data_IF_720793449118
#
_entry.id   IF_720793449118
#
_cell.length_a   1.000
_cell.length_b   1.000
_cell.length_c   1.000
_cell.angle_alpha   90.00
_cell.angle_beta   90.00
_cell.angle_gamma   90.00
#
_symmetry.space_group_name_H-M   'P 1'
#
loop_
_entity.id
_entity.type
_entity.pdbx_description
1 polymer ?
#
# COMPACT_ATOMS: atom_id res chain seq x y z
N UNK A 1 23.62 -12.02 -7.59
CA UNK A 1 22.87 -13.17 -7.50
C UNK A 1 22.77 -13.27 -6.11
N UNK A 2 22.03 -13.78 -5.30
CA UNK A 2 21.35 -13.67 -4.20
C UNK A 2 22.39 -14.67 -3.06
N UNK A 3 22.81 -14.42 -2.06
CA UNK A 3 23.38 -15.38 -1.16
C UNK A 3 22.73 -16.36 -0.38
N UNK A 4 22.17 -17.73 -1.14
CA UNK A 4 20.99 -18.12 -0.59
C UNK A 4 21.88 -18.72 0.73
N UNK A 5 22.66 -18.90 0.78
CA UNK A 5 23.25 -19.57 2.76
C UNK A 5 23.25 -18.25 3.70
N UNK A 6 23.05 -16.87 3.15
CA UNK A 6 22.53 -15.80 4.03
C UNK A 6 21.63 -15.82 4.51
N UNK A 7 20.20 -16.03 3.86
CA UNK A 7 19.11 -16.39 3.97
C UNK A 7 19.12 -17.44 4.92
N UNK A 8 19.26 -19.33 4.21
CA UNK A 8 19.33 -20.15 5.28
C UNK A 8 19.44 -19.53 7.01
N UNK A 9 21.07 -19.12 7.07
CA UNK A 9 21.32 -18.50 8.04
C UNK A 9 20.52 -17.05 8.86
N UNK A 10 19.85 -16.63 8.48
CA UNK A 10 19.04 -15.37 8.71
C UNK A 10 17.86 -16.31 8.93
N UNK A 11 16.96 -16.62 8.45
CA UNK A 11 15.72 -17.56 8.56
C UNK A 11 15.65 -18.77 9.81
N UNK A 12 16.61 -19.08 9.93
CA UNK A 12 17.18 -20.59 11.00
C UNK A 12 17.68 -19.69 12.17
N UNK A 13 18.33 -18.56 11.92
CA UNK A 13 18.46 -17.84 13.22
C UNK A 13 17.37 -17.04 13.72
N UNK A 14 16.16 -16.49 13.16
CA UNK A 14 15.06 -16.33 13.24
C UNK A 14 14.43 -17.12 14.03
N UNK A 15 14.39 -18.23 13.55
CA UNK A 15 13.60 -18.89 14.19
C UNK A 15 14.33 -20.03 15.06
N UNK A 16 15.61 -19.67 15.95
CA UNK A 16 16.28 -20.22 16.85
C UNK A 16 15.93 -18.85 18.17
N UNK A 17 15.83 -17.65 17.65
CA UNK A 17 15.85 -16.88 18.44
C UNK A 17 14.55 -16.54 19.60
N UNK A 18 14.94 -17.60 20.90
CA UNK A 18 13.87 -17.20 21.56
C UNK A 18 13.01 -16.00 22.58
N UNK A 19 13.30 -14.74 22.02
CA UNK A 19 13.42 -13.69 22.10
C UNK A 19 12.81 -13.01 21.14
N UNK A 20 12.18 -13.30 20.14
CA UNK A 20 11.76 -13.02 19.03
C UNK A 20 10.53 -13.67 18.70
N UNK A 21 9.04 -12.67 18.81
CA UNK A 21 7.89 -12.73 18.56
C UNK A 21 7.25 -13.96 17.21
N UNK A 22 8.24 -13.48 15.86
CA UNK A 22 8.27 -14.42 15.02
C UNK A 22 8.95 -16.14 14.92
N UNK A 23 9.33 -15.94 16.02
CA UNK A 23 10.17 -17.19 16.01
C UNK A 23 9.73 -18.54 15.65
N UNK A 24 8.54 -18.78 16.75
CA UNK A 24 7.59 -19.97 16.69
C UNK A 24 6.85 -20.07 15.23
N UNK A 25 6.38 -18.96 14.36
CA UNK A 25 5.64 -19.03 13.50
C UNK A 25 6.61 -19.37 12.48
N UNK A 26 8.15 -19.14 12.22
CA UNK A 26 8.93 -19.18 11.32
C UNK A 26 9.42 -20.53 11.29
N UNK A 27 9.60 -21.01 12.94
CA UNK A 27 10.07 -22.66 13.01
C UNK A 27 9.00 -23.63 12.16
N UNK A 28 7.71 -23.30 12.74
CA UNK A 28 6.41 -23.77 12.21
C UNK A 28 6.33 -24.12 10.86
N UNK A 29 6.80 -22.98 9.85
CA UNK A 29 6.85 -22.50 8.83
C UNK A 29 7.74 -23.54 7.74
N UNK A 30 8.98 -23.41 8.22
CA UNK A 30 10.11 -24.08 7.62
C UNK A 30 9.66 -25.72 8.35
N UNK A 31 9.23 -25.65 9.35
CA UNK A 31 8.94 -27.51 9.50
C UNK A 31 8.24 -28.12 8.76
N UNK A 32 6.97 -27.07 7.91
CA UNK A 32 6.21 -27.44 7.43
C UNK A 32 6.53 -27.65 5.68
N UNK A 33 7.83 -26.96 5.55
CA UNK A 33 8.55 -26.93 4.22
C UNK A 33 9.39 -27.82 4.31
N UNK A 34 10.06 -28.27 5.07
CA UNK A 34 10.92 -29.23 5.73
C UNK A 34 9.93 -30.62 5.27
N UNK A 35 9.29 -31.42 5.88
CA UNK A 35 8.44 -32.23 5.71
C UNK A 35 7.92 -32.38 4.33
N UNK A 36 7.43 -31.20 3.50
CA UNK A 36 7.51 -30.95 2.12
C UNK A 36 8.32 -31.68 1.26
N UNK A 37 9.72 -31.33 1.70
CA UNK A 37 10.89 -31.70 1.03
C UNK A 37 10.93 -33.12 1.42
N UNK A 38 11.09 -33.96 1.70
CA UNK A 38 11.32 -34.86 2.96
C UNK A 38 10.14 -35.81 2.12
N UNK A 39 9.06 -35.42 1.92
CA UNK A 39 7.81 -36.13 1.04
C UNK A 39 8.24 -36.44 -0.28
N UNK A 40 8.47 -35.34 -1.21
CA UNK A 40 8.02 -35.08 -2.62
C UNK A 40 9.78 -34.78 -3.39
N UNK A 41 10.89 -34.85 -2.55
CA UNK A 41 11.89 -34.22 -2.93
C UNK A 41 11.81 -32.91 -3.33
N UNK A 42 13.25 -31.98 -3.19
CA UNK A 42 13.20 -30.77 -4.22
C UNK A 42 13.02 -30.91 -5.47
N UNK A 43 13.07 -31.89 -6.13
CA UNK A 43 12.51 -32.12 -7.95
C UNK A 43 11.02 -31.94 -7.74
N UNK A 44 10.66 -32.92 -6.80
CA UNK A 44 9.27 -33.08 -6.77
C UNK A 44 8.35 -31.56 -6.27
N UNK A 45 8.76 -30.31 -6.29
CA UNK A 45 8.42 -29.29 -5.41
C UNK A 45 7.97 -27.70 -6.13
N UNK A 46 7.51 -27.26 -6.25
CA UNK A 46 7.14 -26.01 -6.87
C UNK A 46 6.53 -25.22 -5.90
N UNK A 47 6.90 -23.73 -6.14
CA UNK A 47 5.74 -22.65 -5.31
C UNK A 47 5.28 -21.79 -6.38
N UNK A 48 3.86 -21.17 -5.65
CA UNK A 48 3.15 -20.12 -6.65
C UNK A 48 3.71 -19.13 -6.41
N UNK A 49 4.15 -18.17 -7.17
CA UNK A 49 4.78 -17.02 -7.28
C UNK A 49 3.86 -16.47 -7.49
N UNK A 50 2.84 -15.08 -7.30
CA UNK A 50 2.48 -14.34 -7.87
C UNK A 50 2.76 -12.76 -7.51
N UNK A 51 4.41 -12.54 -7.07
CA UNK A 51 4.94 -11.07 -6.24
C UNK A 51 4.36 -10.64 -5.05
N UNK A 52 2.84 -10.90 -4.73
CA UNK A 52 2.51 -10.21 -3.50
C UNK A 52 3.37 -10.61 -2.11
N UNK A 53 3.05 -10.14 -1.35
CA UNK A 53 4.07 -10.01 0.14
C UNK A 53 4.05 -11.66 0.86
N UNK A 54 2.76 -11.93 0.34
CA UNK A 54 3.00 -13.14 1.01
C UNK A 54 3.08 -14.16 0.41
N UNK A 55 2.86 -14.42 -0.52
CA UNK A 55 4.00 -15.85 -1.20
C UNK A 55 5.67 -14.81 -1.25
N UNK A 56 5.92 -14.15 -1.31
CA UNK A 56 7.13 -13.45 -0.85
C UNK A 56 8.02 -13.80 0.16
N UNK A 57 7.28 -13.64 1.25
CA UNK A 57 7.74 -14.69 2.78
C UNK A 57 8.08 -15.95 2.47
N UNK A 58 7.42 -16.54 1.63
CA UNK A 58 7.02 -18.10 1.52
C UNK A 58 8.45 -18.14 0.83
N UNK A 59 8.65 -17.33 -0.42
CA UNK A 59 9.81 -17.79 -1.15
C UNK A 59 10.66 -17.63 -0.32
N UNK A 60 11.20 -16.63 0.20
CA UNK A 60 12.35 -16.38 1.20
C UNK A 60 12.69 -17.54 2.42
N UNK A 61 11.68 -18.30 2.85
CA UNK A 61 11.58 -18.99 3.99
C UNK A 61 11.96 -20.43 3.13
N UNK A 62 11.54 -20.78 1.46
CA UNK A 62 11.75 -21.87 1.30
C UNK A 62 13.12 -22.05 0.74
N UNK A 63 13.50 -20.83 0.00
CA UNK A 63 14.49 -20.50 -0.47
C UNK A 63 15.91 -20.80 0.95
N UNK A 64 15.68 -20.73 2.18
CA UNK A 64 16.54 -21.02 3.16
C UNK A 64 16.56 -22.46 3.43
N UNK A 65 15.35 -22.65 3.41
CA UNK A 65 15.19 -24.41 3.84
C UNK A 65 15.95 -25.34 2.73
N UNK A 66 15.79 -24.94 1.70
CA UNK A 66 16.58 -25.56 0.27
C UNK A 66 18.07 -25.43 0.84
N UNK A 67 18.36 -23.98 0.92
CA UNK A 67 19.89 -23.58 1.11
C UNK A 67 20.90 -24.64 2.30
N UNK A 68 19.78 -24.51 3.19
CA UNK A 68 20.22 -25.32 4.62
C UNK A 68 20.42 -26.71 4.23
N UNK A 69 19.95 -27.10 3.39
CA UNK A 69 20.07 -28.77 2.86
C UNK A 69 21.44 -28.79 1.70
N UNK A 70 21.76 -27.56 1.45
CA UNK A 70 22.84 -27.87 0.58
C UNK A 70 24.22 -28.25 0.79
N UNK A 71 24.67 -29.68 0.35
CA UNK A 71 26.37 -29.73 0.65
C UNK A 71 27.68 -28.58 0.49
N UNK A 72 28.35 -28.56 1.60
CA UNK A 72 28.90 -27.39 1.59
C UNK A 72 29.70 -26.47 -0.01
N UNK A 73 30.00 -27.60 -0.93
CA UNK A 73 30.70 -26.80 -2.36
C UNK A 73 29.20 -26.78 -3.31
N UNK A 74 27.81 -27.43 -2.98
CA UNK A 74 26.56 -27.49 -3.86
C UNK A 74 26.11 -26.05 -4.22
N UNK A 75 25.73 -25.99 -5.40
CA UNK A 75 25.32 -24.71 -5.80
C UNK A 75 23.90 -24.80 -5.90
N UNK A 76 22.88 -23.89 -5.35
CA UNK A 76 21.41 -23.83 -5.36
C UNK A 76 20.65 -24.17 -7.02
N UNK A 77 20.03 -25.29 -6.96
CA UNK A 77 19.09 -25.80 -8.29
C UNK A 77 18.54 -24.38 -8.98
N UNK A 78 17.99 -24.27 -9.54
CA UNK A 78 16.80 -23.60 -9.71
C UNK A 78 15.36 -24.03 -9.26
N UNK A 79 14.73 -23.02 -8.73
CA UNK A 79 13.44 -22.94 -7.75
C UNK A 79 12.18 -23.39 -8.78
N UNK A 80 11.54 -24.29 -8.53
CA UNK A 80 11.13 -24.51 -9.71
C UNK A 80 9.32 -23.72 -9.01
N UNK A 81 8.68 -22.78 -10.21
CA UNK A 81 7.79 -21.77 -9.94
C UNK A 81 6.93 -21.38 -11.20
N UNK A 82 5.33 -21.77 -10.34
CA UNK A 82 4.47 -21.49 -11.37
C UNK A 82 3.82 -20.29 -10.88
N UNK A 83 3.90 -19.38 -11.88
CA UNK A 83 3.10 -18.00 -12.36
C UNK A 83 1.61 -17.87 -12.99
N UNK A 84 0.43 -17.76 -12.49
CA UNK A 84 -0.60 -17.53 -13.30
C UNK A 84 -1.17 -16.07 -13.03
N UNK A 85 -0.85 -15.46 -13.94
CA UNK A 85 -1.24 -14.00 -14.22
C UNK A 85 -3.09 -13.68 -13.79
N UNK A 86 -2.98 -12.76 -13.35
CA UNK A 86 -4.47 -11.99 -12.96
C UNK A 86 -4.47 -11.29 -14.04
N UNK A 87 -5.61 -11.05 -14.97
CA UNK A 87 -6.29 -9.81 -15.93
C UNK A 87 -5.47 -9.04 -15.64
N UNK A 88 -5.04 -8.22 -16.71
CA UNK A 88 -4.05 -6.86 -15.97
C UNK A 88 -3.49 -6.85 -15.14
N UNK A 89 -2.52 -7.14 -14.90
CA UNK A 89 -0.80 -6.95 -13.72
C UNK A 89 -0.90 -5.79 -13.32
N UNK A 90 -0.48 -4.48 -12.55
CA UNK A 90 0.19 -4.23 -12.48
C UNK A 90 2.16 -4.57 -13.13
N UNK A 91 2.14 -3.50 -14.01
CA UNK A 91 3.37 -3.37 -14.98
C UNK A 91 5.01 -3.51 -13.17
N UNK A 92 4.45 -2.75 -12.35
CA UNK A 92 5.60 -2.63 -11.25
C UNK A 92 5.56 -4.01 -10.74
N UNK A 93 4.79 -4.68 -10.24
CA UNK A 93 4.45 -6.06 -9.91
C UNK A 93 5.13 -7.36 -10.99
N UNK A 94 4.85 -6.72 -12.17
CA UNK A 94 5.44 -8.15 -13.16
C UNK A 94 6.74 -7.93 -13.16
N UNK A 95 7.46 -6.36 -12.98
CA UNK A 95 8.91 -5.92 -12.48
C UNK A 95 9.76 -6.71 -11.44
N UNK A 96 8.62 -6.55 -10.12
CA UNK A 96 9.43 -7.21 -9.18
C UNK A 96 9.08 -8.86 -9.21
N UNK A 97 8.03 -9.41 -9.77
CA UNK A 97 8.04 -10.69 -10.39
C UNK A 97 9.46 -11.27 -11.26
N UNK A 98 9.87 -10.32 -11.88
CA UNK A 98 10.88 -10.79 -13.09
C UNK A 98 12.37 -10.61 -12.29
N UNK A 99 12.48 -9.72 -11.38
CA UNK A 99 13.16 -9.40 -10.81
C UNK A 99 13.48 -10.06 -9.75
N UNK A 100 12.49 -10.65 -8.92
CA UNK A 100 12.27 -12.35 -8.10
C UNK A 100 13.13 -13.36 -8.64
N UNK A 101 12.62 -13.63 -10.14
CA UNK A 101 13.01 -14.45 -10.56
C UNK A 101 14.37 -14.56 -10.78
N UNK A 102 14.97 -13.18 -10.73
CA UNK A 102 16.65 -13.74 -11.10
C UNK A 102 17.45 -13.49 -10.17
N UNK A 103 16.92 -13.33 -8.71
CA UNK A 103 17.73 -13.04 -7.56
C UNK A 103 17.35 -14.19 -6.65
N UNK A 104 16.21 -14.93 -6.88
CA UNK A 104 16.09 -16.58 -6.27
C UNK A 104 16.81 -17.59 -7.21
N UNK A 105 16.57 -17.27 -8.59
CA UNK A 105 17.08 -18.09 -9.47
C UNK A 105 15.98 -19.12 -9.78
N UNK A 106 14.35 -18.77 -9.82
CA UNK A 106 13.01 -19.58 -10.21
C UNK A 106 13.47 -19.75 -11.91
N UNK A 107 12.80 -21.00 -12.18
CA UNK A 107 12.13 -21.86 -12.97
C UNK A 107 10.86 -21.65 -13.50
N UNK A 108 10.42 -20.10 -13.73
CA UNK A 108 9.23 -19.57 -13.14
C UNK A 108 8.76 -19.73 -14.93
N UNK A 109 7.48 -20.80 -14.60
CA UNK A 109 6.82 -21.00 -16.11
C UNK A 109 5.32 -20.04 -14.91
N UNK A 110 5.37 -19.31 -16.56
CA UNK A 110 3.73 -18.23 -16.44
C UNK A 110 2.77 -18.74 -17.15
N UNK A 111 1.74 -19.24 -16.92
CA UNK A 111 0.82 -19.52 -17.44
C UNK A 111 0.01 -18.59 -18.01
N UNK A 112 0.63 -17.06 -18.86
CA UNK A 112 -0.21 -16.76 -19.60
C UNK A 112 -1.21 -17.18 -20.42
N UNK A 113 -1.98 -16.74 -21.14
CA UNK A 113 -3.23 -17.51 -21.95
C UNK A 113 -2.12 -17.03 -23.31
N UNK A 114 -2.13 -18.16 -24.07
CA UNK A 114 -1.24 -18.18 -25.50
C UNK A 114 -1.94 -17.39 -26.73
N UNK A 115 -3.35 -16.99 -26.57
CA UNK A 115 -3.62 -15.81 -26.89
C UNK A 115 -4.32 -14.59 -26.28
N UNK A 116 -3.74 -13.38 -27.16
CA UNK A 116 -3.96 -11.60 -26.73
C UNK A 116 -5.70 -11.82 -26.35
N UNK A 117 -6.31 -12.93 -26.37
CA UNK A 117 -7.32 -12.71 -25.85
C UNK A 117 -7.27 -12.41 -24.58
N UNK A 118 -7.57 -11.46 -24.37
CA UNK A 118 -8.00 -10.60 -22.81
C UNK A 118 -9.26 -11.27 -22.57
N UNK A 119 -9.08 -12.23 -21.96
CA UNK A 119 -10.67 -12.86 -21.28
C UNK A 119 -11.43 -11.52 -20.72
N UNK A 120 -12.49 -11.23 -21.64
CA UNK A 120 -13.02 -10.01 -22.19
C UNK A 120 -13.31 -9.40 -21.17
N UNK A 121 -12.36 -8.04 -20.52
CA UNK A 121 -12.23 -6.89 -20.10
C UNK A 121 -13.47 -6.62 -21.04
N UNK A 122 -14.50 -6.25 -21.16
CA UNK A 122 -15.33 -5.13 -21.78
C UNK A 122 -14.54 -3.96 -21.63
N UNK A 123 -13.76 -3.72 -23.00
CA UNK A 123 -14.00 -2.46 -23.64
C UNK A 123 -14.97 -1.96 -24.29
N UNK A 124 -15.73 -1.18 -23.84
CA UNK A 124 -17.25 -1.02 -24.51
C UNK A 124 -16.56 -0.67 -26.29
N UNK A 125 -17.22 -1.27 -27.18
CA UNK A 125 -17.21 -0.53 -28.45
C UNK A 125 -17.15 0.73 -28.04
N UNK A 126 -16.03 1.41 -28.35
CA UNK A 126 -16.11 2.80 -28.44
C UNK A 126 -17.08 3.27 -29.28
N UNK A 127 -18.37 2.90 -29.68
CA UNK A 127 -18.46 3.97 -31.30
C UNK A 127 -18.03 5.78 -30.75
N UNK A 128 -17.21 6.46 -31.75
CA UNK A 128 -16.63 7.45 -31.65
C UNK A 128 -17.60 8.40 -30.93
N UNK A 129 -17.67 8.82 -29.81
CA UNK A 129 -18.27 10.16 -29.78
C UNK A 129 -19.43 9.85 -28.91
N UNK A 130 -19.66 9.32 -27.97
CA UNK A 130 -20.35 9.33 -26.84
C UNK A 130 -20.10 8.89 -25.15
N UNK A 131 -20.21 9.65 -24.46
CA UNK A 131 -19.59 9.57 -23.15
C UNK A 131 -20.78 8.89 -22.11
N UNK A 132 -20.80 8.11 -21.82
CA UNK A 132 -21.57 7.47 -20.89
C UNK A 132 -21.29 7.00 -19.24
N UNK A 133 -21.61 7.66 -18.19
CA UNK A 133 -21.29 7.05 -17.17
C UNK A 133 -21.68 5.49 -16.47
N UNK A 134 -20.87 5.09 -16.07
CA UNK A 134 -20.72 3.92 -15.57
C UNK A 134 -21.25 3.65 -14.39
N UNK A 135 -21.78 4.87 -13.73
CA UNK A 135 -22.42 4.26 -12.50
C UNK A 135 -23.73 3.91 -12.83
N UNK A 136 -24.64 3.54 -13.29
CA UNK A 136 -25.79 3.48 -13.38
C UNK A 136 -26.64 2.25 -13.81
N UNK A 137 -25.64 0.79 -14.26
CA UNK A 137 -26.06 -0.40 -14.70
C UNK A 137 -25.35 -1.55 -14.60
N UNK A 138 -25.03 -2.38 -13.52
CA UNK A 138 -24.33 -3.23 -13.41
C UNK A 138 -24.98 -4.66 -14.08
N UNK A 139 -24.46 -4.67 -14.86
CA UNK A 139 -24.97 -6.25 -15.41
C UNK A 139 -23.82 -7.42 -15.19
N UNK A 140 -24.76 -8.63 -15.06
CA UNK A 140 -24.02 -10.13 -14.53
C UNK A 140 -22.49 -10.01 -15.47
N UNK A 141 -21.84 -10.35 -15.75
CA UNK A 141 -20.64 -10.85 -16.57
C UNK A 141 -20.34 -12.50 -16.24
N UNK A 142 -21.25 -12.98 -17.57
CA UNK A 142 -20.81 -14.48 -17.93
C UNK A 142 -21.16 -15.46 -16.67
N UNK A 143 -21.18 -16.82 -17.49
CA UNK A 143 -21.57 -17.73 -16.33
C UNK A 143 -20.24 -18.46 -16.21
N UNK A 144 -18.98 -17.83 -16.17
CA UNK A 144 -17.62 -18.37 -15.68
C UNK A 144 -17.78 -19.02 -14.30
N UNK A 145 -17.94 -20.22 -14.05
CA UNK A 145 -17.23 -20.76 -12.76
C UNK A 145 -15.96 -20.14 -12.34
N UNK A 146 -15.68 -19.20 -11.51
CA UNK A 146 -15.01 -18.64 -10.78
C UNK A 146 -13.86 -20.04 -10.45
N UNK A 147 -12.82 -20.04 -10.77
CA UNK A 147 -11.74 -20.61 -11.16
C UNK A 147 -11.03 -21.67 -12.07
N UNK A 148 -12.32 -21.89 -13.39
CA UNK A 148 -11.81 -22.61 -14.44
C UNK A 148 -10.50 -22.37 -15.48
N UNK A 149 -10.30 -20.69 -15.33
CA UNK A 149 -9.44 -20.41 -15.96
C UNK A 149 -7.96 -21.09 -15.26
N UNK A 150 -8.08 -20.76 -13.44
CA UNK A 150 -6.65 -21.28 -12.87
C UNK A 150 -6.85 -22.91 -12.97
N UNK A 151 -7.90 -23.71 -12.90
CA UNK A 151 -7.76 -25.01 -13.36
C UNK A 151 -6.84 -25.50 -14.31
N UNK A 152 -7.23 -24.80 -15.52
CA UNK A 152 -6.73 -25.31 -16.71
C UNK A 152 -5.25 -25.09 -16.86
N UNK A 153 -4.73 -23.67 -15.97
CA UNK A 153 -3.62 -23.48 -16.15
C UNK A 153 -2.82 -24.24 -15.33
N UNK A 154 -3.12 -24.57 -13.96
CA UNK A 154 -2.36 -25.71 -13.35
C UNK A 154 -2.87 -26.91 -14.23
N UNK A 155 -3.15 -27.45 -15.08
CA UNK A 155 -3.66 -28.70 -15.93
C UNK A 155 -2.39 -28.64 -16.66
N UNK A 156 -2.36 -27.56 -17.18
CA UNK A 156 -1.16 -27.44 -18.36
C UNK A 156 0.43 -27.64 -17.44
N UNK A 157 0.36 -27.06 -16.50
CA UNK A 157 2.08 -27.11 -15.60
C UNK A 157 1.45 -28.45 -15.57
N UNK A 158 0.40 -29.35 -15.19
CA UNK A 158 0.94 -30.94 -14.55
C UNK A 158 1.31 -31.51 -15.67
N UNK A 159 0.65 -31.12 -16.95
CA UNK A 159 0.60 -31.65 -18.49
C UNK A 159 2.39 -31.86 -18.67
N UNK A 160 2.95 -30.38 -18.27
CA UNK A 160 4.32 -30.05 -18.49
C UNK A 160 5.42 -30.76 -17.69
N UNK A 161 4.95 -30.70 -16.40
CA UNK A 161 5.80 -31.02 -15.40
C UNK A 161 4.98 -32.10 -14.30
N UNK A 162 4.75 -33.88 -15.06
CA UNK A 162 4.24 -34.06 -13.85
C UNK A 162 5.11 -34.85 -13.28
N UNK A 163 6.25 -34.70 -13.10
CA UNK A 163 6.81 -35.14 -11.89
C UNK A 163 7.23 -34.41 -10.50
N UNK A 164 6.37 -32.98 -10.86
CA UNK A 164 5.53 -32.37 -9.64
C UNK A 164 4.77 -32.55 -9.01
N UNK A 165 4.72 -32.59 -7.85
CA UNK A 165 3.45 -33.30 -6.67
C UNK A 165 3.26 -32.30 -5.74
N UNK A 166 3.72 -31.57 -5.83
CA UNK A 166 3.22 -30.64 -4.22
C UNK A 166 3.34 -29.11 -4.64
N UNK A 167 3.14 -28.22 -4.63
CA UNK A 167 2.81 -26.43 -4.80
C UNK A 167 3.11 -25.66 -3.28
N UNK A 168 3.84 -25.26 -2.92
CA UNK A 168 3.71 -24.74 -1.93
C UNK A 168 3.05 -23.03 -2.44
N UNK A 169 2.22 -22.54 -1.34
CA UNK A 169 1.14 -21.71 -1.67
C UNK A 169 1.18 -20.36 -0.17
N UNK A 170 1.54 -19.42 -0.73
CA UNK A 170 1.11 -18.24 0.84
C UNK A 170 -0.13 -17.87 1.11
N UNK A 171 -1.36 -19.01 1.33
CA UNK A 171 -2.66 -18.93 1.81
C UNK A 171 -2.36 -18.71 3.40
N UNK A 172 -2.99 -17.78 4.00
CA UNK A 172 -3.25 -17.67 4.96
C UNK A 172 -4.38 -17.61 5.72
N UNK A 173 -4.83 -18.00 6.97
CA UNK A 173 -6.54 -18.39 7.11
C UNK A 173 -7.40 -17.25 7.03
N UNK A 174 -6.73 -15.98 6.91
CA UNK A 174 -7.52 -14.78 6.67
C UNK A 174 -7.92 -14.71 5.12
N UNK A 175 -7.37 -15.64 4.54
CA UNK A 175 -7.19 -15.14 2.81
C UNK A 175 -9.08 -16.14 2.52
N UNK A 176 -9.49 -15.49 0.95
CA UNK A 176 -10.65 -16.32 0.80
C UNK A 176 -10.56 -17.89 0.45
N UNK A 177 -11.23 -18.11 1.23
CA UNK A 177 -10.92 -19.89 1.59
C UNK A 177 -10.11 -20.33 1.78
N UNK A 178 -9.33 -19.64 2.95
CA UNK A 178 -8.25 -19.89 4.06
C UNK A 178 -8.94 -20.40 5.17
N UNK A 179 -9.63 -20.19 5.65
CA UNK A 179 -10.41 -20.76 6.88
C UNK A 179 -10.18 -22.15 7.16
N UNK A 180 -10.70 -22.74 6.65
CA UNK A 180 -10.55 -24.63 6.54
C UNK A 180 -9.53 -25.50 6.17
N UNK A 181 -8.61 -25.00 5.46
CA UNK A 181 -7.34 -24.94 4.96
C UNK A 181 -6.93 -25.75 6.38
N UNK A 182 -5.56 -26.42 5.89
CA UNK A 182 -4.37 -26.94 7.31
C UNK A 182 -3.46 -26.31 6.53
N UNK A 183 -2.20 -27.37 6.95
CA UNK A 183 -0.75 -26.99 6.03
C UNK A 183 -0.77 -27.73 5.27
N UNK A 184 -1.40 -28.85 4.95
CA UNK A 184 -1.17 -29.69 3.61
C UNK A 184 -2.87 -30.23 3.11
N UNK A 185 -2.79 -29.93 2.55
CA UNK A 185 -4.25 -30.58 1.42
C UNK A 185 -4.43 -30.49 0.02
N UNK A 186 -4.54 -32.27 -0.29
CA UNK A 186 -4.86 -32.34 -1.85
C UNK A 186 -5.45 -31.25 -2.31
N UNK A 187 -5.41 -30.98 -3.86
CA UNK A 187 -6.25 -30.50 -4.58
C UNK A 187 -8.13 -30.67 -4.85
N UNK A 188 -9.18 -30.36 -4.87
CA UNK A 188 -10.23 -30.24 -4.55
C UNK A 188 -10.68 -31.88 -5.79
N UNK A 189 -11.87 -32.36 -5.98
CA UNK A 189 -12.10 -33.16 -6.62
C UNK A 189 -12.34 -33.05 -8.41
N UNK A 190 -11.82 -32.97 -9.58
CA UNK A 190 -11.78 -32.79 -10.41
C UNK A 190 -10.70 -31.53 -11.01
N UNK A 191 -9.78 -30.77 -9.86
CA UNK A 191 -8.23 -30.42 -10.35
C UNK A 191 -6.98 -31.08 -10.24
N UNK A 192 -6.39 -30.74 -11.09
CA UNK A 192 -5.15 -31.53 -11.34
C UNK A 192 -4.58 -31.59 -10.09
N UNK A 193 -4.11 -33.33 -9.99
CA UNK A 193 -3.64 -33.39 -8.55
C UNK A 193 -2.24 -33.04 -8.09
N UNK A 194 -2.69 -32.35 -7.55
CA UNK A 194 -1.86 -31.37 -6.40
C UNK A 194 -1.37 -31.91 -4.97
N UNK A 195 -0.45 -31.98 -4.17
CA UNK A 195 -0.71 -31.29 -2.58
C UNK A 195 -0.49 -29.82 -2.41
N UNK A 196 -1.12 -29.45 -2.22
CA UNK A 196 -1.28 -27.63 -1.52
C UNK A 196 -0.72 -27.42 0.30
N UNK A 197 0.75 -26.99 -0.50
CA UNK A 197 1.44 -26.77 1.08
C UNK A 197 1.40 -25.68 1.43
N UNK A 198 1.04 -25.04 2.79
CA UNK A 198 0.78 -23.69 3.04
C UNK A 198 1.91 -23.59 4.28
N UNK A 199 3.05 -23.18 4.51
CA UNK A 199 3.71 -23.04 5.99
C UNK A 199 3.02 -21.80 6.27
N UNK A 200 2.68 -20.48 5.50
CA UNK A 200 2.35 -19.70 6.49
C UNK A 200 0.68 -19.23 6.95
N UNK A 201 0.54 -20.35 6.68
CA UNK A 201 -1.32 -20.52 7.04
C UNK A 201 -1.61 -19.94 8.31
N UNK A 202 -1.03 -19.78 9.21
CA UNK A 202 -1.27 -18.90 10.93
C UNK A 202 -0.86 -17.92 10.66
N UNK A 203 0.17 -17.33 9.71
CA UNK A 203 0.33 -15.68 9.78
C UNK A 203 -0.75 -14.63 9.30
N UNK A 204 -0.42 -14.11 10.19
CA UNK A 204 -1.46 -12.89 10.12
C UNK A 204 -0.67 -11.37 9.66
N UNK A 205 -1.44 -10.58 9.27
CA UNK A 205 -1.03 -9.24 8.45
C UNK A 205 0.14 -8.71 9.07
N UNK A 206 0.41 -8.72 10.17
CA UNK A 206 1.61 -7.74 10.87
C UNK A 206 2.93 -8.93 10.95
N UNK A 207 2.28 -10.03 11.44
CA UNK A 207 3.55 -10.96 11.25
C UNK A 207 4.42 -11.29 9.85
N UNK A 208 3.24 -10.53 8.88
CA UNK A 208 4.05 -10.94 6.84
C UNK A 208 5.18 -10.00 7.13
N UNK A 209 4.41 -8.29 7.26
CA UNK A 209 5.21 -7.22 7.16
C UNK A 209 6.31 -7.30 8.50
N UNK A 210 6.18 -7.50 9.25
CA UNK A 210 7.41 -7.54 10.36
C UNK A 210 8.16 -8.63 9.78
N UNK A 211 8.29 -10.15 9.40
CA UNK A 211 9.08 -10.82 8.63
C UNK A 211 10.11 -10.36 7.40
N UNK A 212 9.00 -9.62 6.68
CA UNK A 212 9.61 -8.74 5.56
C UNK A 212 10.30 -7.84 6.01
N UNK A 213 10.36 -6.80 6.85
CA UNK A 213 10.90 -5.22 7.61
C UNK A 213 12.27 -5.87 8.46
N UNK A 214 11.95 -7.08 9.26
CA UNK A 214 13.07 -7.22 9.61
C UNK A 214 14.02 -7.62 9.27
N UNK A 215 14.02 -8.91 8.00
CA UNK A 215 14.86 -9.89 7.54
C UNK A 215 15.36 -8.57 5.90
N UNK A 216 14.63 -7.50 6.12
CA UNK A 216 15.24 -6.38 4.94
C UNK A 216 14.92 -7.23 3.39
N UNK A 217 13.74 -8.34 3.43
CA UNK A 217 13.18 -8.89 2.55
C UNK A 217 12.65 -7.66 1.05
N UNK A 218 13.38 -7.73 -0.06
CA UNK A 218 12.34 -6.85 -1.32
C UNK A 218 11.62 -7.58 -1.37
N UNK A 219 10.19 -6.16 -1.28
CA UNK A 219 8.95 -6.48 -1.72
C UNK A 219 8.34 -5.52 -3.14
N UNK A 220 7.22 -5.55 -3.47
CA UNK A 220 6.72 -5.02 -4.40
C UNK A 220 6.62 -3.24 -4.02
N UNK A 221 6.52 -2.30 -4.58
CA UNK A 221 6.54 -1.03 -4.29
C UNK A 221 5.72 -0.46 -4.17
N UNK A 222 4.46 -1.26 -4.56
CA UNK A 222 3.11 -0.49 -4.40
C UNK A 222 2.56 -0.71 -2.87
N UNK A 223 3.04 -1.52 -2.39
CA UNK A 223 2.96 -1.56 -0.89
C UNK A 223 3.44 -0.46 -0.34
N UNK A 224 4.31 0.56 -0.86
CA UNK A 224 5.17 1.99 0.12
C UNK A 224 3.97 2.96 -0.38
N UNK A 225 3.03 2.54 -1.22
CA UNK A 225 2.05 3.48 -2.25
C UNK A 225 0.67 3.64 -1.37
N UNK A 226 0.66 2.66 -0.04
CA UNK A 226 -0.58 2.23 0.35
C UNK A 226 -1.47 1.04 -0.54
N UNK A 227 -0.88 0.15 -1.06
CA UNK A 227 -1.88 -0.81 -1.50
C UNK A 227 -1.27 -1.94 -0.20
N UNK A 228 -2.38 -2.94 0.24
CA UNK A 228 -2.36 -4.10 1.33
C UNK A 228 -3.11 -5.27 1.06
N UNK A 229 -3.25 -4.99 -0.55
CA UNK A 229 -3.67 -6.03 -1.23
C UNK A 229 -3.83 -6.23 -2.77
N UNK A 230 -3.31 -7.12 -3.20
CA UNK A 230 -2.98 -6.72 -5.00
C UNK A 230 -3.65 -7.64 -5.56
N UNK A 231 -4.45 -7.22 -6.92
CA UNK A 231 -5.23 -7.79 -7.51
C UNK A 231 -5.17 -7.53 -9.03
N UNK A 232 -5.42 -7.30 -10.18
CA UNK A 232 -5.87 -6.31 -11.32
C UNK A 232 -6.16 -4.77 -10.83
N UNK A 233 -5.14 -4.26 -12.12
CA UNK A 233 -5.11 -2.84 -12.13
C UNK A 233 -7.28 -2.63 -11.93
N UNK A 234 -7.97 -3.62 -12.58
CA UNK A 234 -9.72 -2.84 -12.76
C UNK A 234 -10.34 -2.83 -10.97
N UNK A 235 -9.64 -3.70 -10.10
CA UNK A 235 -10.37 -3.81 -8.62
C UNK A 235 -9.05 -3.71 -7.30
N UNK A 236 -8.23 -3.15 -7.65
CA UNK A 236 -7.34 -2.74 -6.85
C UNK A 236 -6.58 -1.46 -6.90
N UNK A 237 -7.02 -0.62 -5.28
CA UNK A 237 -7.03 0.68 -5.05
C UNK A 237 -5.84 0.37 -3.86
N UNK A 238 -5.01 1.84 -3.44
CA UNK A 238 -4.72 2.01 -2.43
C UNK A 238 -5.55 1.92 -1.16
N UNK A 239 -5.45 1.25 0.43
CA UNK A 239 -5.90 0.76 1.14
C UNK A 239 -7.26 2.18 1.95
N UNK A 240 -8.08 2.80 1.44
CA UNK A 240 -8.65 3.79 2.56
C UNK A 240 -7.96 4.05 3.58
N UNK A 241 -7.74 3.34 4.93
CA UNK A 241 -7.44 3.09 6.18
C UNK A 241 -5.91 3.77 6.17
N UNK A 242 -5.34 3.70 5.32
CA UNK A 242 -3.79 4.47 5.26
C UNK A 242 -3.83 5.77 4.15
N UNK A 243 -5.15 6.29 4.19
CA UNK A 243 -5.45 8.20 3.39
C UNK A 243 -4.51 8.81 4.75
N UNK A 244 -3.37 9.19 3.75
CA UNK A 244 -2.68 10.67 4.88
C UNK A 244 -3.83 12.30 4.57
N UNK A 245 -4.69 12.40 5.92
CA UNK A 245 -5.16 13.36 5.73
C UNK A 245 -4.41 14.62 5.82
N UNK A 246 -4.74 15.69 4.91
CA UNK A 246 -4.05 16.97 4.46
C UNK A 246 -4.01 17.20 5.96
N UNK A 247 -2.62 17.62 6.46
CA UNK A 247 -2.99 18.45 7.57
C UNK A 247 -3.15 19.89 7.71
N UNK A 248 -4.68 19.69 8.47
CA UNK A 248 -5.40 21.01 8.70
C UNK A 248 -4.28 22.02 9.32
N UNK A 249 -3.15 22.85 8.91
CA UNK A 249 -2.49 23.30 9.72
C UNK A 249 -2.86 23.75 11.08
N UNK A 250 -2.46 23.39 11.76
CA UNK A 250 -2.44 23.81 13.34
C UNK A 250 -1.68 25.10 13.08
N UNK A 251 -2.20 26.25 12.61
CA UNK A 251 -0.97 27.41 12.43
C UNK A 251 -1.10 26.99 14.54
N UNK A 252 0.28 27.51 14.68
CA UNK A 252 1.25 27.36 15.83
C UNK A 252 0.12 28.61 16.59
N UNK A 253 -0.86 28.41 17.70
CA UNK A 253 -1.20 29.24 18.13
C UNK A 253 0.41 29.71 19.45
N UNK A 254 0.65 30.76 18.49
CA UNK A 254 1.45 31.89 19.09
C UNK A 254 0.82 32.11 20.82
N UNK A 255 1.58 31.61 21.38
CA UNK A 255 1.16 32.12 22.76
C UNK A 255 0.86 33.52 22.98
N UNK A 256 0.25 34.33 23.54
CA UNK A 256 0.11 35.64 23.73
C UNK A 256 1.08 36.50 24.45
N UNK A 257 2.22 35.27 25.21
CA UNK A 257 3.33 35.79 25.05
C UNK A 257 4.58 36.31 24.22
N UNK A 258 4.09 35.24 22.67
CA UNK A 258 5.29 35.08 22.19
C UNK A 258 4.83 36.27 21.55
N UNK A 259 4.04 36.89 20.88
CA UNK A 259 2.98 38.20 19.77
C UNK A 259 3.87 39.47 20.67
N UNK A 260 4.17 39.59 22.12
CA UNK A 260 4.26 40.64 22.27
C UNK A 260 5.95 40.72 22.59
N UNK A 261 6.85 40.22 23.17
CA UNK A 261 8.16 40.17 22.94
C UNK A 261 8.47 40.77 20.79
N UNK A 262 7.51 40.25 20.53
CA UNK A 262 8.15 40.16 18.88
C UNK A 262 7.86 41.76 18.45
N UNK A 263 6.31 42.53 18.99
CA UNK A 263 6.26 44.01 19.05
C UNK A 263 7.65 44.81 19.69
N UNK A 264 7.92 44.20 20.83
CA UNK A 264 8.99 45.31 21.72
C UNK A 264 10.06 45.41 21.05
N UNK A 265 10.48 44.36 20.39
CA UNK A 265 11.54 43.99 20.01
C UNK A 265 12.25 45.13 18.42
N UNK A 266 11.34 45.89 17.93
CA UNK A 266 11.35 47.07 16.80
C UNK A 266 11.34 48.21 17.41
N UNK A 267 12.03 48.89 18.52
CA UNK A 267 12.19 49.70 18.95
C UNK A 267 13.58 49.86 19.38
N UNK A 268 14.72 49.85 18.98
CA UNK A 268 15.68 50.30 19.77
C UNK A 268 16.42 51.86 18.98
N UNK A 269 15.98 52.88 20.06
CA UNK A 269 17.19 53.81 19.74
C UNK A 269 17.34 53.81 21.85
N UNK A 270 19.08 53.50 21.98
CA UNK A 270 19.91 53.22 22.69
C UNK A 270 20.18 54.70 23.58
N UNK A 271 20.82 55.03 24.80
CA UNK A 271 20.30 54.68 26.25
C UNK A 271 20.35 55.80 26.67
N UNK A 272 19.80 56.13 27.83
CA UNK A 272 20.41 56.47 29.09
C UNK A 272 19.55 56.08 30.48
N UNK A 273 20.42 56.15 31.57
CA UNK A 273 20.59 55.49 32.73
C UNK A 273 20.36 55.80 33.89
N UNK A 274 20.07 56.19 35.13
CA UNK A 274 19.46 55.29 36.54
C UNK A 274 18.52 56.19 37.29
N UNK A 275 17.40 55.22 37.77
CA UNK A 275 17.01 55.31 39.06
C UNK A 275 15.90 54.86 39.59
N UNK A 276 15.84 54.71 41.13
CA UNK A 276 14.79 53.41 41.69
C UNK A 276 13.55 53.49 41.85
N UNK A 277 13.60 52.01 41.93
CA UNK A 277 12.41 51.29 42.98
C UNK A 277 10.55 51.99 43.33
N UNK A 278 9.79 51.15 42.45
CA UNK A 278 8.64 51.23 43.30
C UNK A 278 7.40 49.51 42.71
N UNK A 279 7.51 49.20 43.81
CA UNK A 279 6.46 47.50 43.08
C UNK A 279 4.81 48.16 43.67
N UNK A 280 4.02 47.85 42.52
CA UNK A 280 3.14 47.87 42.60
C UNK A 280 2.32 46.59 41.84
N UNK A 281 0.98 46.10 42.58
CA UNK A 281 0.86 44.93 42.37
C UNK A 281 -0.21 44.42 41.29
N UNK A 282 -0.19 43.18 40.38
CA UNK A 282 -1.21 43.39 38.89
C UNK A 282 -2.44 43.53 39.13
N UNK A 283 -3.08 43.75 40.08
CA UNK A 283 -4.33 43.22 40.54
C UNK A 283 -4.92 44.86 40.25
N UNK A 284 -4.26 46.00 39.98
CA UNK A 284 -5.12 47.11 39.90
C UNK A 284 -5.31 47.63 38.30
N UNK A 285 -4.47 47.31 37.65
CA UNK A 285 -4.67 47.02 36.33
C UNK A 285 -5.89 46.71 35.67
N UNK A 286 -6.26 45.18 36.55
CA UNK A 286 -7.50 44.80 35.62
C UNK A 286 -8.87 45.56 36.20
N UNK A 287 -8.67 46.29 37.10
CA UNK A 287 -9.95 47.16 37.07
C UNK A 287 -10.51 48.03 36.20
N UNK A 288 -9.37 48.96 35.43
CA UNK A 288 -9.78 50.23 34.45
C UNK A 288 -10.19 49.23 33.01
N UNK A 289 -9.74 48.22 32.49
CA UNK A 289 -10.67 47.82 31.24
C UNK A 289 -11.36 47.13 31.00
N UNK A 290 -12.27 46.82 31.88
CA UNK A 290 -13.57 46.00 32.06
C UNK A 290 -14.75 46.96 31.93
N UNK A 291 -15.02 48.10 32.21
CA UNK A 291 -15.95 49.11 32.06
C UNK A 291 -16.42 49.96 30.97
N UNK A 292 -16.20 49.34 29.59
CA UNK A 292 -16.56 50.03 28.52
C UNK A 292 -17.13 49.11 27.16
N UNK A 293 -18.11 48.37 27.64
CA UNK A 293 -18.87 47.65 26.49
C UNK A 293 -20.09 48.59 25.86
N UNK A 294 -19.70 48.88 24.44
CA UNK A 294 -21.35 49.36 23.93
C UNK A 294 -21.36 50.60 24.13
N UNK A 295 -21.83 50.46 22.50
CA UNK A 295 -23.22 51.07 22.05
C UNK A 295 -23.12 52.34 20.38
N UNK A 296 -23.68 52.05 19.01
CA UNK A 296 -23.84 52.54 17.99
C UNK A 296 -24.62 54.17 18.65
N UNK A 297 -25.27 54.74 17.73
CA UNK A 297 -24.59 55.15 16.21
C UNK A 297 -24.93 57.13 15.99
N UNK A 298 -24.70 57.31 14.40
CA UNK A 298 -25.20 58.68 14.01
C UNK A 298 -24.37 59.58 13.29
N UNK A 299 -23.98 60.02 12.47
CA UNK A 299 -24.82 61.38 11.59
C UNK A 299 -23.84 62.34 11.22
N UNK A 300 -24.27 62.57 9.61
CA UNK A 300 -24.10 63.96 8.94
C UNK A 300 -23.16 64.74 8.90
N UNK A 301 -23.16 65.44 7.94
CA UNK A 301 -22.97 66.22 6.94
C UNK A 301 -21.93 67.40 5.95
N UNK A 302 -22.30 66.82 4.62
CA UNK A 302 -21.72 67.59 3.86
C UNK A 302 -20.80 68.84 3.85
N UNK A 303 -20.24 69.84 2.76
CA UNK A 303 -20.14 69.79 1.50
C UNK A 303 -18.44 70.19 0.78
N UNK A 304 -18.43 69.92 -0.64
CA UNK A 304 -18.39 71.36 -1.63
C UNK A 304 -18.16 70.96 -2.73
N UNK A 305 -18.69 71.12 -3.81
CA UNK A 305 -18.50 70.60 -5.20
C UNK A 305 -17.32 71.76 -6.30
N UNK A 306 -17.26 71.30 -6.95
CA UNK A 306 -17.09 72.19 -8.33
C UNK A 306 -16.37 70.87 -9.95
N UNK A 307 -17.40 71.50 -11.03
CA UNK A 307 -17.16 71.21 -12.39
C UNK A 307 -16.20 70.35 -13.32
N UNK A 308 -16.99 69.62 -14.10
CA UNK A 308 -17.58 69.61 -15.54
C UNK A 308 -15.88 69.25 -16.51
N UNK A 309 -16.50 68.52 -17.56
CA UNK A 309 -15.82 68.57 -18.65
C UNK A 309 -14.46 67.54 -18.88
N UNK A 310 -14.34 66.38 -19.59
CA UNK A 310 -15.26 66.16 -21.27
C UNK A 310 -13.72 65.21 -21.93
N UNK A 311 -13.79 64.43 -22.14
CA UNK A 311 -13.48 63.85 -23.69
C UNK A 311 -12.92 62.03 -23.15
N UNK A 312 -13.21 61.52 -24.33
CA UNK A 312 -12.99 60.15 -25.35
C UNK A 312 -11.98 59.46 -24.44
N UNK A 313 -12.35 57.94 -24.32
CA UNK A 313 -12.02 56.80 -25.33
C UNK A 313 -12.51 55.61 -24.08
N UNK A 314 -13.15 55.11 -24.83
CA UNK A 314 -13.52 53.28 -24.51
C UNK A 314 -12.46 52.09 -25.06
N UNK A 315 -10.94 52.37 -24.18
CA UNK A 315 -10.34 51.16 -24.54
C UNK A 315 -10.29 49.75 -23.77
N UNK A 316 -10.82 48.51 -24.24
CA UNK A 316 -10.46 47.36 -23.99
C UNK A 316 -10.27 47.09 -22.77
N UNK A 317 -11.37 46.14 -22.24
CA UNK A 317 -11.40 45.15 -21.14
C UNK A 317 -10.26 43.96 -21.69
N UNK A 318 -9.16 44.19 -20.89
CA UNK A 318 -8.21 43.33 -20.71
C UNK A 318 -8.56 42.13 -19.81
N UNK A 319 -9.61 41.75 -19.32
CA UNK A 319 -9.78 40.75 -17.87
C UNK A 319 -8.21 39.96 -18.06
N UNK A 320 -7.20 40.31 -17.14
CA UNK A 320 -6.23 39.49 -16.56
C UNK A 320 -6.70 38.21 -16.17
N UNK A 321 -6.30 37.06 -16.57
CA UNK A 321 -6.77 35.57 -16.28
C UNK A 321 -6.00 35.69 -14.56
N UNK A 322 -6.90 35.60 -13.47
CA UNK A 322 -6.21 34.64 -12.86
C UNK A 322 -5.59 33.32 -12.76
N UNK A 323 -4.61 33.09 -12.46
CA UNK A 323 -3.81 31.87 -12.59
C UNK A 323 -5.34 30.97 -11.74
N UNK A 324 -6.07 30.22 -12.05
CA UNK A 324 -6.68 29.18 -11.15
C UNK A 324 -5.58 28.29 -10.87
N UNK A 325 -5.10 28.00 -9.49
CA UNK A 325 -4.30 27.24 -8.82
C UNK A 325 -4.92 26.13 -8.79
N UNK A 326 -4.62 24.82 -9.27
CA UNK A 326 -5.47 23.42 -9.17
C UNK A 326 -4.73 22.96 -8.36
N UNK A 327 -5.06 23.27 -7.02
CA UNK A 327 -4.41 22.62 -5.61
C UNK A 327 -4.45 21.52 -5.27
N UNK A 328 -5.06 20.72 -5.75
CA UNK A 328 -4.95 18.99 -5.31
C UNK A 328 -4.18 18.24 -5.46
N UNK A 329 -2.80 18.08 -5.18
CA UNK A 329 -1.76 17.43 -4.81
C UNK A 329 -2.70 16.10 -4.39
N UNK A 330 -2.27 14.84 -5.60
CA UNK A 330 -2.83 13.81 -5.30
C UNK A 330 -2.59 13.24 -3.80
N UNK A 331 -3.96 12.07 -3.70
CA UNK A 331 -3.57 11.95 -2.36
C UNK A 331 -2.68 10.59 -2.03
N UNK A 332 -1.86 11.26 -0.92
CA UNK A 332 -0.68 10.54 0.06
C UNK A 332 -1.47 9.49 0.78
N UNK A 333 -0.65 8.05 0.77
CA UNK A 333 -0.86 7.16 1.43
C UNK A 333 0.49 6.81 2.57
N UNK A 334 0.10 6.23 3.46
CA UNK A 334 1.47 5.55 4.05
C UNK A 334 1.85 4.28 3.85
N UNK A 335 2.36 3.87 3.85
CA UNK A 335 2.99 2.26 3.42
C UNK A 335 2.30 1.35 4.42
N UNK A 336 1.89 -0.01 3.38
CA UNK A 336 1.00 -1.11 3.79
C UNK A 336 1.46 -1.39 5.15
N UNK A 337 2.85 -1.55 5.66
CA UNK A 337 3.05 -2.09 6.97
C UNK A 337 2.86 -1.13 7.69
N UNK A 338 2.42 0.42 7.81
CA UNK A 338 1.68 0.91 8.82
C UNK A 338 0.31 0.72 8.78
N UNK A 339 -1.06 -0.12 8.22
CA UNK A 339 -1.65 -0.34 8.22
C UNK A 339 -2.32 -1.33 10.05
N UNK A 340 -2.87 -0.65 11.04
CA UNK A 340 -2.80 -1.41 11.95
C UNK A 340 -3.77 -2.23 12.60
N UNK A 341 -5.17 -1.90 11.44
CA UNK A 341 -5.80 -3.09 11.75
C UNK A 341 -6.09 -4.11 10.90
N UNK A 342 -5.55 -5.15 10.97
CA UNK A 342 -5.36 -6.26 9.80
C UNK A 342 -6.82 -6.92 9.09
N UNK A 343 -7.83 -6.55 9.60
CA UNK A 343 -9.26 -6.89 9.19
C UNK A 343 -9.21 -6.08 8.08
N UNK A 344 -8.67 -5.08 7.78
CA UNK A 344 -8.84 -4.40 6.25
C UNK A 344 -7.92 -3.92 5.62
N UNK A 345 -7.01 -4.79 5.80
CA UNK A 345 -6.06 -5.84 4.68
C UNK A 345 -6.57 -5.86 2.88
N UNK A 346 -7.82 -5.73 3.24
CA UNK A 346 -8.53 -5.83 1.56
C UNK A 346 -9.45 -4.95 1.67
N UNK A 347 -9.56 -3.78 2.27
CA UNK A 347 -10.26 -2.32 1.75
C UNK A 347 -10.06 -1.97 0.58
N UNK A 348 -8.58 -2.27 0.03
CA UNK A 348 -8.46 -1.79 -1.25
C UNK A 348 -8.77 -2.42 -2.59
N UNK A 349 -10.37 -3.46 -2.08
CA UNK A 349 -10.32 -4.58 -3.15
C UNK A 349 -11.71 -4.17 -3.48
N UNK A 350 -12.17 -4.08 -4.95
CA UNK A 350 -13.65 -3.89 -4.71
C UNK A 350 -13.56 -2.82 -6.09
N UNK A 351 -15.08 -2.15 -6.52
CA UNK A 351 -15.40 -1.21 -7.61
C UNK A 351 -14.95 -0.36 -6.88
N UNK A 352 -14.68 1.14 -7.87
CA UNK A 352 -14.04 2.24 -7.11
C UNK A 352 -14.84 2.75 -6.24
N UNK A 353 -14.51 3.48 -5.20
CA UNK A 353 -15.77 4.31 -4.28
C UNK A 353 -16.16 5.09 -5.22
N UNK A 354 -17.35 5.36 -4.66
CA UNK A 354 -18.28 6.64 -5.76
C UNK A 354 -17.42 8.38 -4.88
N UNK A 355 -16.34 8.98 -5.59
CA UNK A 355 -16.48 10.37 -5.22
C UNK A 355 -17.47 10.80 -4.48
N UNK A 356 -18.13 10.66 -3.02
CA UNK A 356 -19.08 12.01 -2.89
C UNK A 356 -18.89 13.59 -3.48
N UNK A 357 -20.03 13.59 -4.02
CA UNK A 357 -20.10 14.73 -4.77
C UNK A 357 -19.52 15.80 -3.40
N UNK A 358 -18.83 17.04 -3.70
CA UNK A 358 -18.76 17.96 -2.97
C UNK A 358 -19.84 18.71 -2.53
#
# INVERSE_FOLDING_TARGET
MMNCREIAQQVYGLAENPNDPLAPLVKEALEVIDHCLDTHRQDGVAISFNGGKDCTVLLHLYAGALARRLGPNEEMKPIHAIYIPVPSPFEVLEEFIEESRKVYNLDLFSCRPEATQVESVITPNVAEGVSYDYVSRPHAVGKSKGGEGMRQALQRYKDRFPHITAILIGTRRTDPHGATLSHRNMTDPGWPEFERVNPVINWDYSHVWTFLRQLKVPYCSLYDQGYTSLGSTYNTFPNPALLIQPSSTASPLLSPGTALTQFLSSTHTEPQSPEEDALLSPSTALSSFMTSIHTHPNGSSASVAAKLNGTNNAANSSATPTPKIDTKLPPRYLPAYELKDGSLERSGRGLVPALAPA
#
